data_IF_363232440634
#
_entry.id   IF_363232440634
#
_cell.length_a   1.000
_cell.length_b   1.000
_cell.length_c   1.000
_cell.angle_alpha   90.00
_cell.angle_beta   90.00
_cell.angle_gamma   90.00
#
_symmetry.space_group_name_H-M   'P 1'
#
loop_
_entity.id
_entity.type
_entity.pdbx_description
1 polymer ?
#
# COMPACT_ATOMS: atom_id res chain seq x y z
N UNK A 1 -29.60 -3.01 19.48
CA UNK A 1 -30.44 -3.01 17.59
C UNK A 1 -29.23 -3.61 17.10
N UNK A 2 -29.96 -4.65 15.74
CA UNK A 2 -28.64 -5.29 15.18
C UNK A 2 -28.79 -4.36 13.67
N UNK A 3 -27.11 -3.46 13.74
CA UNK A 3 -26.77 -3.16 12.71
C UNK A 3 -26.66 -3.74 11.52
N UNK A 4 -27.55 -4.45 10.38
CA UNK A 4 -27.28 -5.50 9.56
C UNK A 4 -26.88 -4.31 8.83
N UNK A 5 -26.06 -4.48 7.90
CA UNK A 5 -25.25 -4.17 6.62
C UNK A 5 -25.81 -4.39 5.30
N UNK A 6 -26.82 -2.73 5.10
CA UNK A 6 -27.01 -3.07 4.01
C UNK A 6 -26.48 -2.06 2.94
N UNK A 7 -25.08 -2.56 2.36
CA UNK A 7 -24.32 -2.18 1.58
C UNK A 7 -24.82 -2.21 0.43
N UNK A 8 -24.94 -1.28 -0.78
CA UNK A 8 -25.19 -1.48 -1.88
C UNK A 8 -22.91 -1.25 -2.38
N UNK A 9 -23.04 -2.42 -2.27
CA UNK A 9 -21.67 -3.20 -2.97
C UNK A 9 -21.99 -2.29 -4.63
N UNK A 10 -21.63 -1.07 -4.51
CA UNK A 10 -21.07 -0.66 -5.64
C UNK A 10 -19.73 -1.51 -6.42
N UNK A 11 -20.08 -2.62 -7.66
CA UNK A 11 -19.36 -2.61 -8.56
C UNK A 11 -18.19 -1.72 -8.71
N UNK A 12 -17.31 -1.37 -8.31
CA UNK A 12 -16.25 -0.80 -8.87
C UNK A 12 -15.15 -1.77 -10.20
N UNK A 13 -15.30 -0.42 -11.42
CA UNK A 13 -14.48 -1.18 -12.16
C UNK A 13 -13.71 -1.68 -12.24
N UNK A 14 -13.34 -2.74 -13.04
CA UNK A 14 -12.02 -3.32 -12.16
C UNK A 14 -10.61 -2.86 -12.64
N UNK A 15 -10.44 -1.89 -13.66
CA UNK A 15 -9.80 -0.85 -13.51
C UNK A 15 -9.81 0.34 -13.79
N UNK A 16 -9.33 1.33 -13.52
CA UNK A 16 -9.45 3.15 -14.03
C UNK A 16 -9.26 3.04 -15.07
N UNK A 17 -9.73 3.53 -16.11
CA UNK A 17 -8.95 4.21 -17.07
C UNK A 17 -7.81 5.27 -17.27
N UNK A 18 -6.75 4.58 -18.00
CA UNK A 18 -5.54 5.32 -18.42
C UNK A 18 -5.41 6.62 -19.01
N UNK A 19 -5.22 7.45 -19.03
CA UNK A 19 -5.10 8.62 -20.15
C UNK A 19 -3.70 8.85 -20.12
N UNK A 20 -3.10 9.25 -21.52
CA UNK A 20 -2.06 9.37 -22.07
C UNK A 20 -1.06 9.71 -21.21
N UNK A 21 -1.22 11.07 -20.75
CA UNK A 21 -0.56 11.95 -19.74
C UNK A 21 -0.03 10.83 -18.08
N UNK A 22 -1.04 10.13 -17.80
CA UNK A 22 -1.14 9.35 -16.74
C UNK A 22 -0.20 8.11 -17.10
N UNK A 23 -0.47 7.45 -17.93
CA UNK A 23 0.12 6.29 -18.85
C UNK A 23 2.04 7.12 -18.88
N UNK A 24 2.61 8.13 -19.37
CA UNK A 24 3.54 8.69 -19.44
C UNK A 24 4.27 8.59 -18.04
N UNK A 25 3.33 8.91 -17.18
CA UNK A 25 3.72 9.43 -15.13
C UNK A 25 4.28 8.19 -15.28
N UNK A 26 3.22 6.89 -15.10
CA UNK A 26 3.13 5.50 -14.63
C UNK A 26 4.61 4.92 -15.20
N UNK A 27 4.86 5.00 -16.75
CA UNK A 27 5.88 4.80 -17.70
C UNK A 27 7.36 4.96 -16.65
N UNK A 28 7.10 6.46 -16.89
CA UNK A 28 8.30 7.27 -16.47
C UNK A 28 8.93 6.93 -14.49
N UNK A 29 8.01 7.09 -13.72
CA UNK A 29 8.11 6.61 -12.56
C UNK A 29 8.25 5.35 -12.47
N UNK A 30 7.71 4.15 -12.84
CA UNK A 30 7.71 2.77 -12.86
C UNK A 30 9.69 2.56 -12.60
N UNK A 31 9.70 2.83 -13.69
CA UNK A 31 11.27 2.53 -13.83
C UNK A 31 12.35 3.83 -12.98
N UNK A 32 11.75 4.45 -12.19
CA UNK A 32 12.96 4.79 -11.02
C UNK A 32 12.46 4.37 -10.03
N UNK A 33 11.12 3.80 -9.92
CA UNK A 33 10.80 2.97 -8.89
C UNK A 33 11.39 1.55 -8.63
N UNK A 34 11.37 0.89 -9.94
CA UNK A 34 11.67 -0.61 -9.95
C UNK A 34 13.76 -0.13 -9.66
N UNK A 35 14.19 0.72 -10.00
CA UNK A 35 15.87 0.46 -9.36
C UNK A 35 15.73 1.37 -7.76
N UNK A 36 14.97 1.72 -7.47
CA UNK A 36 14.89 1.95 -6.23
C UNK A 36 14.31 0.28 -5.04
N UNK A 37 14.01 -0.10 -5.91
CA UNK A 37 13.34 -1.51 -5.45
C UNK A 37 13.99 -2.97 -5.22
N UNK A 38 15.21 -2.31 -6.73
CA UNK A 38 15.95 -4.11 -7.53
C UNK A 38 17.06 -4.34 -6.47
N UNK A 39 17.36 -5.26 -6.94
CA UNK A 39 18.93 -5.93 -5.76
C UNK A 39 18.07 -6.27 -4.18
N UNK A 40 17.16 -6.70 -3.80
CA UNK A 40 16.40 -6.62 -2.92
C UNK A 40 16.49 -4.97 -1.98
N UNK A 41 16.52 -3.87 -2.37
CA UNK A 41 16.56 -3.07 -1.76
C UNK A 41 14.71 -2.55 -1.23
N UNK A 42 13.69 -2.98 -1.97
CA UNK A 42 12.59 -3.71 -1.50
C UNK A 42 12.51 -4.13 0.06
N UNK A 43 13.67 -4.46 0.52
CA UNK A 43 13.20 -5.06 2.38
C UNK A 43 13.37 -3.85 3.39
N UNK A 44 13.85 -2.74 2.15
CA UNK A 44 14.54 -1.86 3.28
C UNK A 44 13.10 -0.97 3.29
N UNK A 45 12.55 -1.19 2.80
CA UNK A 45 10.62 -0.69 2.84
C UNK A 45 9.64 -0.96 3.51
N UNK A 46 8.95 0.31 4.48
CA UNK A 46 7.95 0.17 5.03
C UNK A 46 6.53 0.64 3.98
N UNK A 47 5.10 -0.04 4.05
CA UNK A 47 4.59 0.64 2.82
C UNK A 47 3.20 0.49 3.60
N UNK A 48 2.07 1.70 3.68
CA UNK A 48 0.80 1.62 4.34
C UNK A 48 0.13 2.24 3.43
N UNK A 49 -1.20 2.27 3.51
CA UNK A 49 -2.37 2.52 2.59
C UNK A 49 -3.50 3.71 3.05
N UNK A 50 -3.93 3.58 3.69
CA UNK A 50 -4.43 4.80 4.74
C UNK A 50 -3.61 5.81 5.39
N UNK A 51 -4.19 6.84 5.58
CA UNK A 51 -3.24 8.07 6.25
C UNK A 51 -3.79 8.27 7.58
N UNK A 52 -4.63 7.55 8.16
CA UNK A 52 -5.57 7.80 9.35
C UNK A 52 -4.38 7.45 10.36
N UNK A 53 -3.56 6.45 10.48
CA UNK A 53 -2.79 5.84 11.48
C UNK A 53 -1.84 7.14 12.33
N UNK A 54 -1.25 7.79 11.28
CA UNK A 54 -1.06 9.03 12.39
C UNK A 54 -1.62 10.59 12.64
N UNK A 55 -2.87 10.60 12.29
CA UNK A 55 -3.54 12.09 12.11
C UNK A 55 -4.30 12.06 13.52
N UNK A 56 -4.36 10.06 13.97
CA UNK A 56 -5.56 10.44 15.21
C UNK A 56 -4.32 10.58 16.43
N UNK A 57 -4.62 12.01 17.07
CA UNK A 57 -3.82 11.59 18.26
C UNK A 57 -3.37 10.77 19.30
N UNK A 58 -4.58 9.81 19.14
CA UNK A 58 -4.86 8.82 20.22
C UNK A 58 -3.88 7.30 20.16
N UNK A 59 -2.80 7.18 19.45
CA UNK A 59 -2.11 6.56 19.33
C UNK A 59 -1.14 6.92 18.44
N UNK A 60 0.54 7.04 18.38
CA UNK A 60 1.13 7.08 17.46
C UNK A 60 2.09 5.63 17.27
N UNK A 61 1.35 4.58 16.88
CA UNK A 61 2.24 3.65 17.06
C UNK A 61 3.19 2.93 16.26
N UNK A 62 2.83 3.81 14.85
CA UNK A 62 3.91 3.59 13.52
C UNK A 62 5.52 4.32 13.88
N UNK A 63 5.21 5.22 14.26
CA UNK A 63 6.63 6.13 14.31
C UNK A 63 7.41 5.77 15.73
N UNK A 64 6.33 5.71 16.99
CA UNK A 64 7.24 5.14 17.96
C UNK A 64 7.04 3.79 18.39
N UNK A 65 6.31 3.11 17.98
CA UNK A 65 6.69 1.29 18.41
C UNK A 65 7.26 1.12 16.91
N UNK A 66 6.30 0.94 15.61
CA UNK A 66 5.98 0.02 14.98
C UNK A 66 7.57 -0.04 14.19
N UNK A 67 7.72 1.21 13.85
CA UNK A 67 9.71 1.84 13.18
C UNK A 67 10.52 1.16 13.81
N UNK A 68 10.57 1.58 15.11
CA UNK A 68 11.61 1.22 16.25
C UNK A 68 11.83 -0.80 16.00
N UNK A 69 10.87 -1.09 15.93
CA UNK A 69 10.51 -2.43 16.34
C UNK A 69 11.21 -3.20 14.65
N UNK A 70 10.74 -2.68 13.39
CA UNK A 70 10.67 -3.16 12.68
C UNK A 70 12.32 -3.29 11.84
N UNK A 71 12.84 -1.98 12.07
CA UNK A 71 14.10 -1.21 11.68
C UNK A 71 14.54 -0.87 13.01
N UNK A 72 15.09 -1.48 13.79
CA UNK A 72 16.07 -0.79 15.25
C UNK A 72 17.35 -0.53 14.36
N UNK A 73 17.96 0.72 15.15
CA UNK A 73 19.27 1.15 15.27
C UNK A 73 19.26 2.18 13.87
N UNK A 74 20.33 1.88 13.19
CA UNK A 74 21.11 2.46 12.24
C UNK A 74 19.86 2.14 10.45
N UNK A 75 19.34 1.05 10.92
CA UNK A 75 18.39 0.57 9.51
C UNK A 75 16.88 1.40 9.48
N UNK A 76 16.51 2.25 10.75
CA UNK A 76 15.81 3.06 10.25
C UNK A 76 16.17 4.30 9.39
N UNK A 77 17.90 4.48 9.80
CA UNK A 77 18.41 5.76 8.88
C UNK A 77 17.74 5.47 7.15
N UNK A 78 17.91 3.90 6.74
CA UNK A 78 18.09 3.24 5.49
C UNK A 78 16.21 3.49 4.95
N UNK A 79 15.47 3.14 6.05
CA UNK A 79 13.82 2.75 6.18
C UNK A 79 13.55 3.73 4.99
N UNK A 80 12.42 3.09 4.14
CA UNK A 80 11.69 4.48 3.19
C UNK A 80 10.22 4.09 3.35
N UNK A 81 9.06 4.93 3.99
CA UNK A 81 8.10 4.46 4.09
C UNK A 81 7.37 5.06 2.59
N UNK A 82 6.36 4.07 2.13
CA UNK A 82 5.51 4.23 0.77
C UNK A 82 4.14 4.42 1.63
N UNK A 83 3.80 5.41 0.80
CA UNK A 83 2.14 5.96 0.71
C UNK A 83 1.71 6.15 -0.61
N UNK A 84 0.63 5.98 -0.94
CA UNK A 84 -0.13 6.24 -2.09
C UNK A 84 -0.02 7.94 -2.30
N UNK A 85 -0.63 8.18 -3.59
CA UNK A 85 -0.80 9.85 -3.53
C UNK A 85 -2.23 10.23 -3.10
N UNK A 86 -2.80 9.38 -2.40
CA UNK A 86 -4.26 10.10 -1.88
C UNK A 86 -4.21 11.20 -1.23
N UNK A 87 -5.15 12.26 -1.09
CA UNK A 87 -5.23 13.81 -0.62
C UNK A 87 -4.84 13.86 0.69
N UNK A 88 -5.01 12.65 1.62
CA UNK A 88 -4.06 13.00 3.22
C UNK A 88 -3.13 12.37 3.43
N UNK A 89 -2.23 11.62 2.62
CA UNK A 89 -0.90 11.63 2.21
C UNK A 89 0.10 12.55 1.93
N UNK A 90 -0.29 13.27 1.11
CA UNK A 90 0.07 14.31 0.21
C UNK A 90 -0.32 15.78 1.01
N UNK A 91 -0.61 15.91 2.08
CA UNK A 91 -0.70 17.47 2.78
C UNK A 91 0.38 17.85 3.06
N UNK A 92 0.51 18.89 3.38
CA UNK A 92 1.80 19.90 3.79
C UNK A 92 2.18 19.38 4.99
N UNK A 93 1.22 18.87 5.64
CA UNK A 93 0.93 18.26 7.42
C UNK A 93 1.66 17.22 7.55
N UNK A 94 1.10 15.93 7.15
CA UNK A 94 2.13 14.98 6.80
C UNK A 94 3.23 14.81 6.31
N UNK A 95 3.26 15.73 4.96
CA UNK A 95 4.81 16.43 4.84
C UNK A 95 5.60 16.63 6.28
N UNK A 96 5.09 17.50 6.54
CA UNK A 96 5.67 18.25 7.66
C UNK A 96 6.25 16.89 8.96
N UNK A 97 5.12 16.35 9.44
CA UNK A 97 5.55 15.54 10.13
C UNK A 97 6.25 14.56 9.97
N UNK A 98 6.53 13.77 8.77
CA UNK A 98 7.06 12.82 8.20
C UNK A 98 8.56 13.31 8.35
N UNK A 99 8.99 14.64 8.00
CA UNK A 99 10.40 15.53 8.02
C UNK A 99 10.53 15.49 9.67
N UNK A 100 9.59 15.67 10.49
CA UNK A 100 10.16 16.45 11.90
C UNK A 100 10.66 14.92 12.50
N UNK A 101 9.90 13.77 12.45
CA UNK A 101 10.43 12.35 12.56
C UNK A 101 11.36 11.81 12.28
N UNK A 102 12.20 12.74 10.97
CA UNK A 102 13.20 12.02 9.67
C UNK A 102 12.62 11.02 9.16
N UNK A 103 11.46 10.69 8.74
CA UNK A 103 11.38 9.37 8.40
C UNK A 103 11.59 10.22 6.60
N UNK A 104 12.07 8.87 5.82
CA UNK A 104 11.81 8.99 4.49
C UNK A 104 10.56 8.79 3.73
N UNK A 105 10.01 9.45 2.68
CA UNK A 105 8.86 8.76 2.06
C UNK A 105 9.32 8.36 1.00
N UNK A 106 8.44 8.03 0.26
CA UNK A 106 8.16 7.94 -1.33
C UNK A 106 7.86 9.07 -1.56
N UNK A 107 7.85 10.36 -2.16
CA UNK A 107 7.78 11.39 -2.60
C UNK A 107 6.19 11.15 -3.78
N UNK A 108 5.14 12.32 -3.84
CA UNK A 108 4.31 11.72 -4.42
C UNK A 108 4.65 11.91 -5.93
N UNK A 109 5.78 13.00 -6.08
CA UNK A 109 6.61 13.35 -7.41
C UNK A 109 7.31 11.95 -8.49
N UNK A 110 7.46 10.71 -7.18
CA UNK A 110 8.33 9.57 -7.62
C UNK A 110 7.28 8.47 -7.17
N UNK A 111 6.05 8.61 -6.94
CA UNK A 111 5.40 7.60 -6.66
C UNK A 111 4.76 7.73 -8.51
N UNK A 112 4.23 6.31 -8.68
CA UNK A 112 3.58 6.65 -9.87
C UNK A 112 1.58 6.50 -10.01
N UNK A 113 1.30 7.93 -10.40
CA UNK A 113 0.01 7.72 -10.31
C UNK A 113 -1.53 6.57 -10.77
N UNK A 114 -2.42 6.45 -10.03
CA UNK A 114 -3.44 5.58 -10.39
C UNK A 114 -2.52 4.05 -10.86
N UNK A 115 -1.88 3.58 -9.21
CA UNK A 115 -1.12 2.50 -9.80
C UNK A 115 -0.68 1.18 -8.51
N UNK A 116 -2.58 0.88 -8.42
CA UNK A 116 -2.94 0.21 -7.43
C UNK A 116 -2.29 -1.60 -7.49
N UNK A 117 -1.44 -1.47 -9.39
CA UNK A 117 -0.85 -2.86 -9.90
C UNK A 117 0.42 -2.74 -9.22
N UNK A 118 0.71 -1.44 -8.49
CA UNK A 118 2.09 -1.04 -8.04
C UNK A 118 2.44 -1.20 -5.86
N UNK A 119 1.20 -0.86 -5.92
CA UNK A 119 1.18 -0.62 -4.40
C UNK A 119 1.41 -2.10 -3.61
N UNK A 120 1.97 -2.60 -3.00
CA UNK A 120 1.64 -3.68 -2.12
C UNK A 120 0.43 -3.77 -1.27
N UNK A 121 0.18 -3.05 -0.63
CA UNK A 121 -1.35 -2.82 0.09
C UNK A 121 -2.60 -3.22 -0.66
N UNK A 122 -2.35 -2.97 -2.02
CA UNK A 122 -3.53 -2.72 -2.70
C UNK A 122 -3.32 -4.22 -3.40
N UNK A 123 -2.51 -4.81 -4.18
CA UNK A 123 -2.42 -5.72 -5.05
C UNK A 123 -2.01 -7.31 -4.58
N UNK A 124 -1.76 -6.98 -3.51
CA UNK A 124 -1.67 -8.50 -2.46
C UNK A 124 -2.63 -8.41 -1.25
N UNK A 125 -2.04 -7.14 -0.25
CA UNK A 125 -2.57 -7.86 1.03
C UNK A 125 -4.20 -7.60 1.72
N UNK A 126 -4.61 -6.40 0.67
CA UNK A 126 -6.09 -5.90 0.71
C UNK A 126 -6.87 -6.96 -0.31
N UNK A 127 -6.04 -7.40 -1.38
CA UNK A 127 -6.78 -8.31 -2.01
C UNK A 127 -7.11 -9.53 -1.54
N UNK A 128 -6.21 -10.12 -0.47
CA UNK A 128 -6.44 -11.55 0.09
C UNK A 128 -7.00 -11.01 1.34
N UNK A 129 -6.46 -10.64 1.98
CA UNK A 129 -7.54 -9.87 3.30
C UNK A 129 -9.24 -9.91 2.85
N UNK A 130 -9.75 -8.63 1.62
CA UNK A 130 -11.17 -9.06 1.07
C UNK A 130 -11.48 -10.33 0.97
N UNK A 131 -10.99 -11.39 0.27
CA UNK A 131 -11.13 -12.57 0.02
C UNK A 131 -11.34 -13.22 1.16
N UNK A 132 -10.62 -13.49 2.06
CA UNK A 132 -10.89 -14.18 3.13
C UNK A 132 -11.84 -13.44 4.17
N UNK A 133 -11.87 -12.20 4.42
CA UNK A 133 -12.99 -11.74 5.08
C UNK A 133 -14.60 -11.90 4.29
N UNK A 134 -14.48 -12.05 3.37
CA UNK A 134 -15.60 -12.23 2.42
C UNK A 134 -16.40 -13.99 2.73
N UNK A 135 -15.09 -14.70 2.79
CA UNK A 135 -15.77 -15.87 3.38
C UNK A 135 -15.87 -16.52 4.33
N UNK A 136 -16.28 -15.18 5.54
CA UNK A 136 -17.23 -15.36 6.68
C UNK A 136 -18.44 -15.13 7.00
N UNK A 137 -18.78 -14.23 5.67
CA UNK A 137 -20.73 -13.88 5.00
C UNK A 137 -21.08 -13.79 6.39
N UNK A 138 -20.52 -12.83 7.41
CA UNK A 138 -21.10 -11.94 8.54
C UNK A 138 -21.92 -10.60 7.94
N UNK A 139 -22.83 -10.56 8.88
CA UNK A 139 -24.30 -10.02 7.82
C UNK A 139 -24.06 -8.50 9.13
N UNK A 140 -23.09 -8.04 10.18
CA UNK A 140 -23.09 -7.15 10.79
C UNK A 140 -21.70 -6.47 11.19
N UNK A 141 -21.82 -5.19 11.02
CA UNK A 141 -20.52 -4.84 11.51
C UNK A 141 -19.30 -5.01 12.56
N UNK A 142 -20.27 -5.79 13.47
CA UNK A 142 -19.12 -6.43 14.66
C UNK A 142 -18.64 -7.24 14.46
N UNK A 143 -19.30 -8.42 13.37
CA UNK A 143 -18.79 -9.49 12.63
C UNK A 143 -18.00 -8.92 11.81
N UNK A 144 -17.80 -8.29 11.01
CA UNK A 144 -16.99 -7.69 10.17
C UNK A 144 -15.70 -7.32 10.29
N UNK A 145 -15.87 -6.75 11.85
CA UNK A 145 -14.51 -5.92 12.82
C UNK A 145 -13.65 -7.10 12.97
N UNK A 146 -14.55 -8.43 13.71
CA UNK A 146 -14.18 -8.95 14.24
C UNK A 146 -13.38 -10.09 13.25
N UNK A 147 -13.88 -10.28 12.28
CA UNK A 147 -13.30 -11.02 10.87
C UNK A 147 -12.13 -10.52 10.17
N UNK A 148 -11.98 -9.29 10.22
CA UNK A 148 -10.70 -8.61 10.19
C UNK A 148 -9.74 -8.45 11.17
N UNK A 149 -10.33 -8.49 11.82
CA UNK A 149 -8.94 -9.46 13.35
C UNK A 149 -8.50 -9.87 13.12
N UNK A 150 -9.25 -11.07 12.82
CA UNK A 150 -8.70 -12.63 13.04
C UNK A 150 -8.13 -13.15 11.72
N UNK A 151 -8.35 -12.88 10.70
CA UNK A 151 -7.96 -13.18 9.13
C UNK A 151 -6.37 -11.95 8.89
N UNK A 152 -6.47 -10.82 9.56
CA UNK A 152 -5.38 -10.29 9.96
C UNK A 152 -4.10 -10.59 10.83
N UNK A 153 -4.22 -11.44 11.35
CA UNK A 153 -3.98 -12.02 12.68
C UNK A 153 -3.47 -13.30 12.28
N UNK A 154 -3.67 -14.21 11.39
CA UNK A 154 -3.38 -15.13 10.55
C UNK A 154 -3.08 -15.19 9.30
N UNK A 155 -2.96 -13.71 9.05
CA UNK A 155 -1.54 -12.99 7.92
C UNK A 155 -0.42 -13.81 7.95
N UNK A 156 0.15 -14.33 7.27
CA UNK A 156 1.09 -15.24 6.96
C UNK A 156 2.67 -14.24 6.62
N UNK A 157 3.62 -14.25 7.36
CA UNK A 157 4.99 -13.57 7.00
C UNK A 157 5.30 -13.73 5.60
N UNK A 158 5.03 -14.93 5.09
CA UNK A 158 5.22 -15.06 3.23
C UNK A 158 4.54 -14.25 2.32
N UNK A 159 3.37 -14.13 2.97
CA UNK A 159 2.52 -13.54 2.02
C UNK A 159 3.12 -12.15 1.66
N UNK A 160 3.23 -11.56 2.78
CA UNK A 160 4.21 -10.12 3.36
C UNK A 160 4.81 -9.68 2.34
N UNK A 161 6.34 -10.91 2.52
CA UNK A 161 7.20 -11.22 1.67
C UNK A 161 7.33 -11.67 0.66
N UNK A 162 6.48 -12.05 0.14
CA UNK A 162 6.77 -12.77 -1.79
C UNK A 162 5.30 -11.10 -2.05
N UNK A 163 4.94 -10.33 -1.35
CA UNK A 163 3.95 -8.67 -2.12
C UNK A 163 5.14 -7.93 -2.42
N UNK A 164 5.98 -7.92 -1.14
CA UNK A 164 7.42 -6.59 -1.36
C UNK A 164 8.15 -7.12 -2.12
N UNK A 165 8.54 -8.61 -2.33
CA UNK A 165 9.49 -9.38 -3.27
C UNK A 165 9.55 -9.11 -5.10
N UNK A 166 7.48 -9.42 -4.81
CA UNK A 166 7.52 -9.25 -6.38
C UNK A 166 7.13 -7.61 -7.11
N UNK A 167 7.68 -6.74 -6.02
CA UNK A 167 7.52 -5.29 -6.04
C UNK A 167 8.15 -4.66 -7.19
N UNK A 168 9.44 -4.41 -7.20
CA UNK A 168 10.30 -4.61 -7.95
C UNK A 168 9.74 -4.89 -9.51
N UNK A 169 9.52 -6.33 -9.27
CA UNK A 169 9.04 -6.73 -10.74
C UNK A 169 8.21 -6.68 -11.45
N UNK A 170 6.97 -5.70 -10.53
CA UNK A 170 5.36 -5.10 -11.49
C UNK A 170 5.70 -3.82 -11.20
N UNK A 171 6.85 -2.62 -11.22
CA UNK A 171 7.76 -1.36 -11.31
C UNK A 171 8.50 -1.64 -13.19
N UNK A 172 9.05 -2.70 -13.38
CA UNK A 172 9.51 -3.07 -14.38
C UNK A 172 8.66 -4.15 -15.42
N UNK A 173 7.53 -4.70 -15.10
CA UNK A 173 6.34 -4.92 -15.52
C UNK A 173 5.22 -3.71 -16.66
N UNK A 174 5.22 -2.80 -15.68
CA UNK A 174 4.77 -1.49 -15.80
C UNK A 174 5.37 -0.61 -16.96
N UNK A 175 6.89 -0.45 -16.63
CA UNK A 175 7.74 0.00 -17.53
C UNK A 175 7.60 -0.28 -19.12
N UNK A 176 7.93 -1.87 -19.22
CA UNK A 176 7.79 -2.69 -20.57
C UNK A 176 6.53 -2.69 -21.18
N UNK A 177 5.43 -2.59 -20.56
CA UNK A 177 4.02 -2.25 -20.85
C UNK A 177 3.62 -0.68 -21.31
N UNK A 178 4.87 -0.26 -21.58
CA UNK A 178 4.75 1.13 -21.61
C UNK A 178 3.78 2.11 -20.94
N UNK A 179 3.47 1.74 -19.32
CA UNK A 179 2.64 2.47 -18.27
C UNK A 179 1.28 1.92 -18.71
N UNK A 180 1.23 0.83 -19.53
CA UNK A 180 -0.35 0.36 -19.45
C UNK A 180 -0.44 -0.69 -18.15
N UNK A 181 -1.64 -0.65 -17.66
CA UNK A 181 -1.96 -2.03 -16.75
C UNK A 181 -1.27 -3.46 -17.21
N UNK A 182 -1.13 -4.09 -16.09
CA UNK A 182 -0.24 -5.23 -16.16
C UNK A 182 -0.69 -6.64 -15.24
N UNK A 183 -1.83 -6.87 -14.69
CA UNK A 183 -2.81 -7.63 -14.35
C UNK A 183 -2.51 -8.94 -15.47
N UNK A 184 -2.87 -8.72 -16.56
CA UNK A 184 -2.92 -9.75 -17.47
C UNK A 184 -1.73 -10.30 -17.89
N UNK A 185 -0.61 -10.07 -17.42
CA UNK A 185 0.85 -10.55 -17.54
C UNK A 185 1.24 -11.25 -16.50
N UNK A 186 0.54 -11.03 -15.21
CA UNK A 186 0.58 -11.62 -14.00
C UNK A 186 0.02 -13.04 -13.60
N UNK A 187 -1.20 -13.51 -14.21
CA UNK A 187 -1.65 -14.62 -14.74
C UNK A 187 -0.47 -15.77 -14.04
#
# INVERSE_FOLDING_TARGET
MRNIIHARCREKRPVHRLYPAIIEKRRSRAWRMYRRLSNEKYKNYLTTDEAWFYLDSSQEPLIEYDIPRLFPGDMQKKMVLHQDSAPGHVTKYTSSYMKEHNINVIMPLDWLPTSSDAAAMDYSIWAIMKERVRKHKVPTLKGLKNARKVEWGNLEQDIIDNALGSWAKRCRLIYYAHGSHIEHFLQ
#
